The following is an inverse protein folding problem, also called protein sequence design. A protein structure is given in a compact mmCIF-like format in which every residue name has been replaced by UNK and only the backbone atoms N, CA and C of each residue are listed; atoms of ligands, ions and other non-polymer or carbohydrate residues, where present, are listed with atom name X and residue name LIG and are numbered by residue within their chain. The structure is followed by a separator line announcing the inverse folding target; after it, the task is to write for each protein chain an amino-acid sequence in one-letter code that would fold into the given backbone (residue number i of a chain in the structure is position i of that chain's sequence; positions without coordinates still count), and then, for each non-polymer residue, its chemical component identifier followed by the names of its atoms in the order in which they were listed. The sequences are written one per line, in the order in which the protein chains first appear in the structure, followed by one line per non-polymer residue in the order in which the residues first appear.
data_IF_948511855157
#
_entry.id   IF_948511855157
#
_cell.length_a   1.000
_cell.length_b   1.000
_cell.length_c   1.000
_cell.angle_alpha   90.00
_cell.angle_beta   90.00
_cell.angle_gamma   90.00
#
_symmetry.space_group_name_H-M   'P 1'
#
loop_
_entity.id
_entity.type
_entity.pdbx_description
1 polymer ?
#
# COMPACT_ATOMS: atom_id res chain seq x y z
N UNK A 1 1.61 -9.58 38.09
CA UNK A 1 1.88 -8.45 36.91
C UNK A 1 0.42 -8.83 35.90
N UNK A 2 -0.06 -8.16 35.81
CA UNK A 2 -0.82 -8.53 34.55
C UNK A 2 0.24 -8.04 32.88
N UNK A 3 0.04 -8.80 32.28
CA UNK A 3 0.52 -9.09 31.08
C UNK A 3 -0.61 -8.04 29.97
N UNK A 4 -0.38 -6.92 29.61
CA UNK A 4 -1.35 -6.13 29.09
C UNK A 4 -0.62 -6.65 27.64
N UNK A 5 -0.86 -7.88 26.80
CA UNK A 5 -1.28 -7.70 25.64
C UNK A 5 -2.14 -6.90 24.96
N UNK A 6 -1.37 -5.81 23.97
CA UNK A 6 -1.84 -4.98 23.62
C UNK A 6 -2.94 -5.37 22.29
N UNK A 7 -4.10 -5.44 22.34
CA UNK A 7 -5.42 -6.11 21.56
C UNK A 7 -4.83 -4.83 20.49
N UNK A 8 -4.82 -5.83 19.03
CA UNK A 8 -4.92 -5.50 18.11
C UNK A 8 -3.39 -5.10 17.67
N UNK A 9 -2.97 -6.18 16.86
CA UNK A 9 -2.15 -5.82 15.84
C UNK A 9 -2.89 -5.21 14.63
N UNK A 10 -1.95 -4.18 14.41
CA UNK A 10 -2.55 -3.74 13.29
C UNK A 10 -2.45 -4.47 12.08
N UNK A 11 -3.66 -4.46 11.06
CA UNK A 11 -3.41 -5.59 9.54
C UNK A 11 -2.05 -5.07 9.14
N UNK A 12 -1.39 -6.51 9.69
CA UNK A 12 -0.28 -6.65 8.94
C UNK A 12 0.29 -5.88 7.71
N UNK A 13 0.04 -4.35 7.40
CA UNK A 13 0.01 -3.79 6.46
C UNK A 13 0.92 -2.33 7.05
N UNK A 14 1.52 -2.46 7.99
CA UNK A 14 2.46 -1.81 8.37
C UNK A 14 3.50 -1.31 7.09
N UNK A 15 4.33 -0.68 6.81
CA UNK A 15 5.16 -0.38 6.08
C UNK A 15 5.99 -1.74 5.59
N UNK A 16 6.09 -1.90 4.07
CA UNK A 16 6.72 -2.95 3.52
C UNK A 16 7.94 -3.59 4.13
N UNK A 17 8.41 -4.74 4.81
CA UNK A 17 9.16 -5.03 5.49
C UNK A 17 10.49 -4.37 4.52
N UNK A 18 11.40 -3.74 5.69
CA UNK A 18 12.73 -3.19 4.85
C UNK A 18 13.59 -4.36 4.92
N UNK A 19 14.81 -4.38 3.25
CA UNK A 19 15.51 -5.38 3.13
C UNK A 19 16.86 -5.55 4.26
N UNK A 20 17.86 -6.36 4.00
CA UNK A 20 18.79 -6.52 4.87
C UNK A 20 19.77 -4.85 5.02
N UNK A 21 19.86 -4.03 3.93
CA UNK A 21 20.40 -3.20 3.31
C UNK A 21 19.65 -1.87 3.25
N UNK A 22 20.12 -0.74 3.67
CA UNK A 22 19.16 0.45 2.83
C UNK A 22 19.07 1.07 1.64
N UNK A 23 20.74 0.05 0.89
CA UNK A 23 20.71 0.24 -1.03
C UNK A 23 19.25 -0.70 -1.47
N UNK A 24 18.94 -1.76 -0.69
CA UNK A 24 18.51 -2.98 -1.00
C UNK A 24 16.72 -2.62 -1.28
N UNK A 25 17.15 -1.71 -0.14
CA UNK A 25 15.22 -1.20 0.41
C UNK A 25 14.84 -0.08 -0.55
N UNK A 26 16.10 0.77 -0.47
CA UNK A 26 15.31 1.93 -1.64
C UNK A 26 15.34 1.02 -3.08
N UNK A 27 16.30 0.26 -3.58
CA UNK A 27 16.16 -0.20 -4.47
C UNK A 27 14.31 -1.20 -4.83
N UNK A 28 14.09 -1.55 -4.07
CA UNK A 28 12.78 -2.33 -4.29
C UNK A 28 11.51 -1.35 -4.40
N UNK A 29 11.95 -0.64 -3.34
CA UNK A 29 10.94 0.99 -3.42
C UNK A 29 10.86 1.42 -4.22
N UNK A 30 12.06 1.83 -4.93
CA UNK A 30 11.78 2.23 -6.57
C UNK A 30 11.39 1.61 -7.43
N UNK A 31 11.63 0.21 -7.56
CA UNK A 31 11.03 -0.61 -8.17
C UNK A 31 9.68 -0.77 -8.06
N UNK A 32 9.15 -1.22 -6.98
CA UNK A 32 7.55 -1.26 -6.61
C UNK A 32 6.74 0.23 -6.71
N UNK A 33 7.39 1.39 -6.64
CA UNK A 33 7.04 2.42 -7.63
C UNK A 33 6.60 2.86 -8.74
N UNK A 34 6.84 2.13 -9.85
CA UNK A 34 6.88 2.40 -11.14
C UNK A 34 5.89 3.06 -11.67
N UNK A 35 4.55 2.77 -11.18
CA UNK A 35 3.22 3.00 -11.29
C UNK A 35 2.91 4.29 -11.13
N UNK A 36 3.45 4.79 -10.13
CA UNK A 36 3.22 5.89 -9.22
C UNK A 36 4.52 6.66 -10.01
N UNK A 37 5.21 6.47 -10.13
CA UNK A 37 6.61 7.44 -11.13
C UNK A 37 5.43 7.40 -12.76
N UNK A 38 4.98 7.11 -13.08
CA UNK A 38 4.00 6.82 -14.43
C UNK A 38 3.36 8.39 -14.12
N UNK A 39 2.39 7.68 -12.78
CA UNK A 39 1.29 8.75 -12.51
C UNK A 39 1.33 10.30 -12.68
N UNK A 40 2.51 10.14 -11.81
CA UNK A 40 3.38 11.64 -11.41
C UNK A 40 4.47 11.90 -11.57
N UNK A 41 4.66 12.04 -12.95
CA UNK A 41 6.42 11.96 -13.51
C UNK A 41 7.17 13.05 -12.96
N UNK A 42 6.49 14.43 -12.65
CA UNK A 42 6.93 15.24 -12.43
C UNK A 42 7.79 15.46 -10.74
N UNK A 43 7.09 14.30 -10.24
CA UNK A 43 7.78 14.04 -8.78
C UNK A 43 9.22 13.51 -8.57
N UNK A 44 10.11 13.45 -7.74
CA UNK A 44 11.56 12.76 -8.08
C UNK A 44 11.13 11.90 -6.76
N UNK A 45 10.47 10.94 -7.32
CA UNK A 45 10.18 9.29 -6.20
C UNK A 45 10.98 9.10 -5.78
N UNK A 46 12.07 8.72 -5.80
CA UNK A 46 14.29 8.44 -5.70
C UNK A 46 14.31 9.03 -4.50
N UNK A 47 14.96 10.52 -4.76
CA UNK A 47 15.57 11.52 -4.15
C UNK A 47 14.40 11.78 -3.09
N UNK A 48 13.63 12.13 -3.30
CA UNK A 48 12.54 13.10 -2.67
C UNK A 48 11.98 12.54 -1.59
N UNK A 49 11.11 11.51 -1.86
CA UNK A 49 10.36 10.47 -1.44
C UNK A 49 10.80 9.22 -0.81
N UNK A 50 11.59 7.92 -1.43
CA UNK A 50 11.92 7.28 -1.16
C UNK A 50 13.27 7.26 -0.36
N UNK A 51 13.98 7.51 -1.03
CA UNK A 51 15.80 7.95 -0.32
C UNK A 51 15.27 8.13 0.98
N UNK A 52 14.58 9.22 1.63
CA UNK A 52 14.81 10.21 2.89
C UNK A 52 13.57 8.87 3.73
N UNK A 53 13.05 8.45 3.50
CA UNK A 53 12.03 7.23 3.88
C UNK A 53 12.21 6.28 4.54
N UNK A 54 13.27 5.76 3.85
CA UNK A 54 13.99 4.31 3.98
C UNK A 54 14.67 4.63 5.18
N UNK A 55 15.61 5.87 4.37
CA UNK A 55 17.23 6.41 5.45
C UNK A 55 15.96 6.19 7.02
N UNK A 56 15.26 7.11 6.89
CA UNK A 56 14.49 7.27 8.40
C UNK A 56 14.30 5.95 8.88
N UNK A 57 13.81 5.00 8.15
CA UNK A 57 13.51 3.86 8.74
C UNK A 57 14.34 3.20 9.18
N UNK A 58 15.80 3.05 8.45
CA UNK A 58 17.15 2.30 9.25
C UNK A 58 16.87 2.93 10.69
N UNK A 59 17.32 4.29 10.36
CA UNK A 59 18.01 5.07 11.41
C UNK A 59 16.55 5.02 12.75
N UNK A 60 15.88 4.71 12.71
CA UNK A 60 15.06 4.91 13.78
C UNK A 60 15.06 3.21 14.43
N UNK A 61 15.17 2.24 13.83
CA UNK A 61 16.33 0.50 13.93
C UNK A 61 17.26 0.75 14.39
N UNK A 62 18.24 1.41 14.20
CA UNK A 62 19.25 1.31 14.45
C UNK A 62 19.89 2.51 15.67
N UNK A 63 18.82 3.66 15.99
CA UNK A 63 19.61 4.59 16.97
C UNK A 63 18.20 4.53 18.31
N UNK A 64 17.06 4.02 17.85
CA UNK A 64 15.83 3.97 19.24
C UNK A 64 16.29 2.37 19.85
N UNK A 65 15.84 2.70 21.08
CA UNK A 65 15.75 1.27 21.93
C UNK A 65 14.19 0.40 21.32
N UNK A 66 14.01 -0.75 21.42
CA UNK A 66 12.87 -1.48 21.21
C UNK A 66 11.92 -0.68 21.82
N UNK A 67 11.47 -0.11 22.52
CA UNK A 67 10.15 -0.04 23.52
C UNK A 67 9.88 1.60 22.17
N UNK A 68 10.70 2.67 22.46
CA UNK A 68 10.58 4.01 22.14
C UNK A 68 10.05 3.32 19.97
N UNK A 69 11.11 3.06 19.70
CA UNK A 69 10.65 2.52 18.39
C UNK A 69 9.17 1.61 17.91
N UNK A 70 8.89 1.18 18.59
CA UNK A 70 7.51 0.16 18.91
C UNK A 70 6.35 1.29 19.02
N UNK A 71 6.49 1.96 20.06
CA UNK A 71 5.63 2.88 19.57
C UNK A 71 5.69 4.32 19.19
N UNK A 72 6.94 4.86 18.66
CA UNK A 72 7.11 5.64 17.31
C UNK A 72 6.06 4.45 16.02
N UNK A 73 6.57 3.74 15.56
CA UNK A 73 5.71 3.04 14.66
C UNK A 73 3.86 2.78 14.82
N UNK A 74 3.95 2.38 16.17
CA UNK A 74 2.27 2.33 16.62
C UNK A 74 1.63 3.65 16.36
N UNK A 75 1.85 4.80 16.54
CA UNK A 75 1.67 6.04 16.20
C UNK A 75 1.79 6.23 14.96
N UNK A 76 2.32 6.19 13.84
CA UNK A 76 2.28 6.68 12.38
C UNK A 76 1.54 4.78 12.01
N UNK A 77 1.51 4.23 12.29
CA UNK A 77 0.34 3.01 11.97
C UNK A 77 -1.22 3.70 12.34
N UNK A 78 -1.34 4.12 13.78
CA UNK A 78 -2.80 4.94 13.98
C UNK A 78 -2.79 6.01 13.04
N UNK A 79 -2.14 6.91 12.84
CA UNK A 79 -1.96 7.92 12.28
C UNK A 79 -2.38 7.63 10.66
N UNK A 80 -2.28 6.65 10.75
CA UNK A 80 -2.82 6.01 8.61
C UNK A 80 -3.73 5.56 8.76
N UNK A 81 -4.09 4.68 9.62
CA UNK A 81 -5.33 4.16 10.26
C UNK A 81 -6.53 5.09 10.20
N UNK A 82 -6.44 6.26 10.82
CA UNK A 82 -7.37 7.41 10.99
C UNK A 82 -7.34 8.71 10.00
N UNK A 83 -6.78 8.56 8.83
CA UNK A 83 -6.53 9.66 7.91
C UNK A 83 -7.73 10.15 7.61
N UNK A 84 -8.88 9.67 7.70
CA UNK A 84 -10.35 10.02 7.76
C UNK A 84 -10.46 10.91 8.87
N UNK A 85 -10.00 11.07 9.54
CA UNK A 85 -10.47 11.87 11.31
C UNK A 85 -9.21 12.79 11.73
N UNK A 86 -9.02 13.75 10.72
CA UNK A 86 -7.82 14.50 10.85
C UNK A 86 -7.22 15.06 11.86
N UNK A 87 -8.12 15.21 13.15
CA UNK A 87 -7.78 15.64 14.36
C UNK A 87 -7.21 14.28 15.02
N UNK A 88 -7.61 13.29 14.94
CA UNK A 88 -7.12 11.86 15.61
C UNK A 88 -5.71 11.61 14.44
N UNK A 89 -5.90 11.60 13.30
CA UNK A 89 -4.38 11.60 12.82
C UNK A 89 -3.79 12.21 13.00
N UNK A 90 -3.32 13.74 13.14
CA UNK A 90 -2.49 15.16 13.21
C UNK A 90 -2.09 15.02 14.86
N UNK A 91 -3.02 14.23 15.77
CA UNK A 91 -2.80 14.32 17.10
C UNK A 91 -1.72 12.98 17.25
N UNK A 92 -2.06 11.86 16.67
CA UNK A 92 -0.80 10.92 16.63
C UNK A 92 0.24 11.03 16.00
N UNK A 93 0.29 11.94 14.88
CA UNK A 93 1.51 12.17 14.09
C UNK A 93 2.31 13.26 15.39
N UNK A 94 1.74 14.06 15.86
CA UNK A 94 2.39 14.86 17.08
C UNK A 94 3.37 14.10 18.06
N UNK A 95 2.16 12.93 18.90
CA UNK A 95 2.89 12.02 19.44
C UNK A 95 3.86 11.06 18.94
N UNK A 96 3.86 10.91 17.73
CA UNK A 96 4.95 10.16 17.23
C UNK A 96 6.10 10.87 16.92
N UNK A 97 6.29 11.96 17.05
CA UNK A 97 7.33 12.87 16.75
C UNK A 97 7.98 13.01 18.21
N UNK A 98 7.03 13.55 18.96
CA UNK A 98 7.61 13.66 21.04
C UNK A 98 7.93 12.08 20.91
N UNK A 99 8.19 11.10 20.47
CA UNK A 99 8.80 10.13 21.16
C UNK A 99 10.43 9.78 20.59
N UNK A 100 10.60 10.99 19.82
CA UNK A 100 11.73 11.51 19.05
C UNK A 100 12.46 12.57 19.50
N UNK A 101 11.78 13.10 20.32
CA UNK A 101 12.38 14.20 21.38
C UNK A 101 13.97 13.95 21.97
N UNK A 102 14.39 12.63 21.97
CA UNK A 102 15.78 12.10 23.17
C UNK A 102 16.37 11.76 21.88
N UNK A 103 15.93 11.94 20.88
CA UNK A 103 16.73 11.62 19.62
C UNK A 103 17.26 12.53 18.29
N UNK A 104 18.33 13.29 18.60
CA UNK A 104 17.47 14.66 17.88
C UNK A 104 18.04 14.26 16.18
N UNK A 105 19.02 14.07 16.01
CA UNK A 105 20.02 13.48 14.36
C UNK A 105 18.18 12.86 13.86
N UNK A 106 17.38 11.69 14.68
CA UNK A 106 16.55 11.15 13.67
C UNK A 106 14.97 12.09 13.81
N UNK A 107 15.18 12.65 14.29
CA UNK A 107 14.06 13.81 14.80
C UNK A 107 14.37 14.73 13.81
N UNK A 108 15.09 15.49 13.38
CA UNK A 108 15.51 16.10 12.52
C UNK A 108 15.48 15.90 10.81
N UNK A 109 15.38 14.49 11.04
CA UNK A 109 15.30 13.65 9.77
C UNK A 109 13.60 13.90 9.28
N UNK A 110 13.31 12.95 10.28
CA UNK A 110 11.64 13.24 10.78
C UNK A 110 11.04 14.77 10.46
N UNK A 111 11.66 15.30 10.84
CA UNK A 111 10.72 17.01 10.65
C UNK A 111 11.46 17.41 9.01
N UNK A 112 12.50 17.28 8.28
CA UNK A 112 12.95 17.25 7.37
C UNK A 112 11.94 16.71 6.29
N UNK A 113 11.31 15.59 6.69
CA UNK A 113 10.76 14.30 5.51
C UNK A 113 8.97 15.04 5.77
N UNK A 114 8.82 15.12 7.01
CA UNK A 114 7.32 15.39 7.07
C UNK A 114 6.85 16.65 7.35
N UNK A 115 7.73 17.85 7.88
CA UNK A 115 7.30 18.89 8.54
C UNK A 115 8.44 20.11 7.66
N UNK A 116 7.02 20.90 6.60
CA UNK A 116 7.96 21.35 5.59
C UNK A 116 7.50 22.99 5.84
N UNK A 117 8.06 24.78 5.64
CA UNK A 117 7.26 24.94 6.10
C UNK A 117 6.64 25.42 4.95
N UNK A 118 6.53 25.42 3.78
CA UNK A 118 5.41 25.41 2.40
C UNK A 118 4.04 24.41 2.82
N UNK A 119 4.10 23.30 3.50
CA UNK A 119 3.33 23.00 3.66
C UNK A 119 2.98 22.12 5.10
N UNK A 120 1.84 22.28 5.72
CA UNK A 120 1.29 22.31 7.43
C UNK A 120 0.97 20.94 7.80
N UNK A 121 0.82 20.50 8.33
CA UNK A 121 0.85 19.22 8.78
C UNK A 121 -0.55 18.60 7.88
N UNK A 122 -1.57 19.50 8.94
CA UNK A 122 -3.10 19.09 8.45
C UNK A 122 -3.33 18.76 6.70
N UNK A 123 -2.80 19.72 5.69
CA UNK A 123 -2.19 19.64 4.08
C UNK A 123 -1.63 18.33 3.75
N UNK A 124 -0.93 18.11 4.71
CA UNK A 124 -0.03 16.78 4.35
C UNK A 124 -0.72 15.35 4.47
N UNK A 125 -1.23 15.73 5.53
CA UNK A 125 -1.98 14.75 5.94
C UNK A 125 -3.39 14.44 5.20
N UNK A 126 -4.26 15.39 4.97
CA UNK A 126 -5.04 15.15 3.37
C UNK A 126 -4.56 14.86 2.49
N UNK A 127 -3.66 15.36 1.58
CA UNK A 127 -2.38 14.91 0.55
C UNK A 127 -2.40 13.29 1.08
N UNK A 128 -2.07 12.78 2.03
CA UNK A 128 -1.62 11.62 2.07
C UNK A 128 -3.07 10.28 2.26
N UNK A 129 -4.27 11.10 2.64
CA UNK A 129 -5.22 10.11 2.58
C UNK A 129 -5.78 10.30 1.45
N UNK A 130 -5.51 11.38 0.15
CA UNK A 130 -6.16 11.13 -1.07
C UNK A 130 -5.34 10.14 -2.03
N UNK A 131 -3.90 10.16 -1.75
CA UNK A 131 -2.52 9.13 -2.37
C UNK A 131 -2.91 7.71 -1.98
N UNK A 132 -3.49 7.55 -0.93
CA UNK A 132 -3.99 6.07 -0.42
C UNK A 132 -5.47 5.95 -0.74
N UNK A 133 -6.64 6.71 -1.15
CA UNK A 133 -7.54 6.37 -1.92
C UNK A 133 -6.95 6.36 -3.49
N UNK A 134 -6.29 6.76 -3.80
CA UNK A 134 -5.94 6.56 -5.51
C UNK A 134 -5.26 5.48 -5.50
N UNK A 135 -4.01 5.64 -4.64
CA UNK A 135 -3.35 4.13 -4.70
C UNK A 135 -4.75 2.50 -4.74
N UNK A 136 -5.24 2.57 -3.99
CA UNK A 136 -6.54 1.83 -3.62
C UNK A 136 -7.11 1.57 -4.95
N UNK A 137 -8.13 2.31 -5.47
CA UNK A 137 -8.03 2.71 -6.56
C UNK A 137 -7.70 2.15 -8.06
N UNK A 138 -7.00 2.47 -7.68
CA UNK A 138 -5.36 2.20 -8.87
C UNK A 138 -5.32 0.70 -9.04
N UNK A 139 -5.52 -0.15 -7.61
CA UNK A 139 -4.95 -1.41 -7.71
C UNK A 139 -6.15 -2.21 -7.84
N UNK A 140 -7.78 -1.55 -7.11
CA UNK A 140 -8.64 -2.31 -8.04
C UNK A 140 -9.13 -2.51 -9.12
N UNK A 141 -8.72 -1.34 -9.93
CA UNK A 141 -8.45 -1.30 -11.29
C UNK A 141 -8.05 -2.46 -12.11
N UNK A 142 -6.60 -2.51 -11.55
CA UNK A 142 -5.70 -3.77 -12.35
C UNK A 142 -6.28 -4.86 -11.95
N UNK A 143 -6.85 -5.04 -11.14
CA UNK A 143 -7.17 -6.44 -10.09
C UNK A 143 -8.42 -7.24 -11.51
N UNK A 144 -9.38 -5.68 -12.02
CA UNK A 144 -10.85 -5.94 -12.60
C UNK A 144 -10.22 -6.00 -14.43
N UNK A 145 -9.21 -5.29 -14.77
CA UNK A 145 -8.23 -5.63 -16.25
C UNK A 145 -8.04 -6.83 -16.55
N UNK A 146 -7.73 -7.90 -15.35
CA UNK A 146 -7.27 -8.84 -15.64
C UNK A 146 -8.17 -9.88 -16.07
N UNK A 147 -9.47 -10.05 -15.40
CA UNK A 147 -11.14 -10.32 -15.23
C UNK A 147 -11.42 -10.04 -16.53
N UNK A 148 -11.51 -9.66 -17.09
CA UNK A 148 -12.00 -9.67 -18.81
C UNK A 148 -11.71 -10.81 -19.95
N UNK A 149 -11.58 -11.85 -20.05
CA UNK A 149 -11.47 -12.55 -21.40
C UNK A 149 -12.75 -13.17 -21.66
N UNK A 150 -13.29 -11.88 -22.23
CA UNK A 150 -14.79 -11.95 -23.00
C UNK A 150 -15.09 -13.16 -23.19
N UNK A 151 -15.73 -13.90 -23.02
CA UNK A 151 -16.77 -14.74 -23.32
C UNK A 151 -17.61 -14.47 -24.69
N UNK A 152 -17.49 -14.33 -26.02
CA UNK A 152 -18.01 -14.21 -26.86
C UNK A 152 -18.64 -15.06 -27.73
N UNK A 153 -19.29 -15.79 -27.61
CA UNK A 153 -19.50 -17.24 -28.72
C UNK A 153 -21.05 -17.50 -28.12
N UNK A 154 -22.06 -16.45 -27.98
CA UNK A 154 -23.31 -16.99 -28.08
C UNK A 154 -23.74 -16.98 -29.51
N UNK A 155 -24.31 -18.41 -30.16
CA UNK A 155 -25.60 -18.29 -30.77
C UNK A 155 -26.33 -19.44 -30.82
N UNK A 156 -27.38 -19.95 -30.24
CA UNK A 156 -28.22 -20.52 -29.92
C UNK A 156 -29.38 -20.44 -31.37
N UNK A 157 -29.45 -21.63 -31.52
CA UNK A 157 -30.13 -22.35 -33.41
C UNK A 157 -30.59 -23.11 -33.51
N UNK A 158 -31.80 -23.19 -33.11
CA UNK A 158 -32.69 -24.48 -33.14
C UNK A 158 -32.97 -25.04 -34.91
N UNK A 159 -33.28 -26.37 -34.92
CA UNK A 159 -34.69 -26.96 -35.86
C UNK A 159 -34.73 -28.21 -35.79
N UNK A 160 -35.60 -28.86 -35.73
CA UNK A 160 -36.07 -30.10 -35.99
C UNK A 160 -35.97 -30.63 -37.26
N UNK A 161 -35.58 -31.70 -37.24
CA UNK A 161 -35.91 -32.98 -38.05
C UNK A 161 -36.35 -34.65 -37.52
N UNK A 162 -37.92 -34.62 -37.84
CA UNK A 162 -38.01 -36.14 -37.39
C UNK A 162 -38.92 -36.60 -38.47
N UNK A 163 -38.74 -37.80 -38.96
CA UNK A 163 -39.83 -38.82 -39.59
C UNK A 163 -39.22 -39.14 -41.21
N UNK A 164 -38.07 -40.41 -41.43
CA UNK A 164 -39.02 -41.51 -41.84
C UNK A 164 -37.74 -41.73 -42.80
N UNK A 165 -37.79 -43.44 -43.13
CA UNK A 165 -37.67 -44.53 -44.38
C UNK A 165 -36.86 -44.46 -45.11
N UNK A 166 -35.95 -46.00 -45.02
CA UNK A 166 -35.07 -46.67 -46.18
C UNK A 166 -35.26 -48.41 -45.50
N UNK A 167 -36.23 -49.02 -46.13
CA UNK A 167 -36.01 -50.25 -45.96
C UNK A 167 -35.40 -51.46 -46.76
N UNK A 168 -34.71 -52.70 -45.81
CA UNK A 168 -33.99 -53.67 -46.86
C UNK A 168 -32.62 -54.70 -46.70
N UNK A 169 -32.62 -55.35 -45.83
CA UNK A 169 -32.68 -56.53 -46.26
C UNK A 169 -31.01 -56.41 -46.99
N UNK A 170 -30.10 -57.51 -46.77
CA UNK A 170 -30.20 -59.13 -45.99
C UNK A 170 -28.94 -59.48 -46.24
N UNK A 171 -28.87 -60.73 -45.88
CA UNK A 171 -27.72 -61.78 -45.51
C UNK A 171 -26.56 -61.72 -45.44
N UNK A 172 -25.71 -62.37 -44.84
CA UNK A 172 -24.38 -63.12 -44.74
C UNK A 172 -23.80 -63.79 -46.20
N UNK A 173 -22.53 -64.09 -45.86
CA UNK A 173 -21.30 -64.79 -46.59
C UNK A 173 -20.24 -64.83 -45.42
#
# INVERSE_FOLDING_TARGET
MSNQEFPNSLPRGGMAPLASTREQSIADSVKNSDMFQKAFPDIDWKGAVIEPTVNIAFDLKEKLDPATREKHEYLLGQMLVRLDEPDKAEKSFWEARECLVGHPDVLKQFDAVYIRDDRPVPVMLEQLCEALKLKTAMVEKMGSDSGLKVAAGASVGQSEEMVKSGTGDDTSL
#
